data_IF_475385063825
#
_entry.id   IF_475385063825
#
_cell.length_a   1.000
_cell.length_b   1.000
_cell.length_c   1.000
_cell.angle_alpha   90.00
_cell.angle_beta   90.00
_cell.angle_gamma   90.00
#
_symmetry.space_group_name_H-M   'P 1'
#
loop_
_entity.id
_entity.type
_entity.pdbx_description
1 polymer ?
#
# COMPACT_ATOMS: atom_id res chain seq x y z
N UNK A 1 13.93 19.06 -26.46
CA UNK A 1 14.67 18.07 -27.24
C UNK A 1 16.00 18.04 -26.76
N UNK A 2 16.56 16.82 -26.29
CA UNK A 2 18.03 16.58 -25.93
C UNK A 2 19.08 15.58 -26.89
N UNK A 3 19.97 15.63 -26.59
CA UNK A 3 21.35 14.98 -27.10
C UNK A 3 21.49 13.40 -26.71
N UNK A 4 21.45 12.48 -27.82
CA UNK A 4 21.97 11.42 -27.78
C UNK A 4 23.46 11.53 -27.86
N UNK A 5 23.87 10.80 -27.64
CA UNK A 5 25.67 10.81 -27.66
C UNK A 5 26.12 9.30 -27.30
N UNK A 6 26.91 9.03 -28.17
CA UNK A 6 28.07 7.69 -27.22
C UNK A 6 29.68 8.07 -27.07
N UNK A 7 29.82 9.09 -27.30
CA UNK A 7 30.95 9.55 -27.07
C UNK A 7 30.97 10.21 -25.51
N UNK A 8 31.31 10.07 -24.34
CA UNK A 8 31.71 10.71 -23.06
C UNK A 8 32.41 12.05 -23.08
N UNK A 9 32.68 12.08 -23.72
CA UNK A 9 33.87 13.86 -23.93
C UNK A 9 32.32 14.78 -24.45
N UNK A 10 31.80 14.24 -25.96
CA UNK A 10 30.72 14.95 -26.29
C UNK A 10 29.38 15.09 -25.48
N UNK A 11 29.22 13.81 -24.74
CA UNK A 11 28.00 14.06 -23.44
C UNK A 11 28.33 14.91 -22.38
N UNK A 12 29.79 15.50 -21.98
CA UNK A 12 29.78 16.34 -20.74
C UNK A 12 29.77 17.62 -21.19
N UNK A 13 30.18 18.02 -22.51
CA UNK A 13 30.51 19.35 -23.10
C UNK A 13 29.17 19.79 -22.90
N UNK A 14 28.07 18.85 -23.65
CA UNK A 14 26.73 19.14 -23.89
C UNK A 14 26.06 19.42 -22.31
N UNK A 15 26.27 18.49 -21.40
CA UNK A 15 26.03 18.59 -20.28
C UNK A 15 25.98 19.96 -19.56
N UNK A 16 27.32 20.36 -19.45
CA UNK A 16 27.59 21.43 -19.01
C UNK A 16 26.86 22.62 -19.66
N UNK A 17 26.45 22.88 -21.09
CA UNK A 17 25.90 23.66 -22.05
C UNK A 17 24.10 23.20 -21.45
N UNK A 18 23.76 22.60 -20.40
CA UNK A 18 22.35 22.83 -20.15
C UNK A 18 21.39 22.20 -21.12
N UNK A 19 21.52 21.60 -22.25
CA UNK A 19 21.18 20.40 -22.70
C UNK A 19 20.95 19.16 -22.29
N UNK A 20 19.73 18.42 -22.06
CA UNK A 20 20.02 16.94 -21.48
C UNK A 20 20.05 16.31 -22.64
N UNK A 21 21.33 14.82 -22.09
CA UNK A 21 21.61 14.44 -22.56
C UNK A 21 21.42 13.19 -22.35
N UNK A 22 21.51 11.78 -23.60
CA UNK A 22 21.23 10.26 -22.83
C UNK A 22 22.73 9.59 -23.63
N UNK A 23 22.96 9.00 -23.18
CA UNK A 23 24.53 8.78 -23.18
C UNK A 23 24.84 7.19 -23.58
N UNK A 24 24.55 6.72 -24.93
CA UNK A 24 24.71 5.05 -25.35
C UNK A 24 25.67 4.46 -25.51
N UNK A 25 25.44 3.42 -24.43
CA UNK A 25 26.70 2.40 -24.21
C UNK A 25 26.48 1.14 -24.93
N UNK A 26 27.60 0.63 -26.05
CA UNK A 26 27.72 -0.84 -26.47
C UNK A 26 26.97 -1.60 -25.42
N UNK A 27 26.36 -2.71 -25.51
CA UNK A 27 26.04 -3.43 -24.87
C UNK A 27 27.39 -4.24 -24.83
N UNK A 28 28.16 -4.69 -25.76
CA UNK A 28 29.46 -4.97 -25.37
C UNK A 28 30.15 -4.22 -24.44
N UNK A 29 30.43 -2.84 -24.21
CA UNK A 29 30.94 -2.46 -22.81
C UNK A 29 30.10 -2.57 -21.40
N UNK A 30 29.04 -3.19 -21.48
CA UNK A 30 27.88 -3.24 -20.51
C UNK A 30 28.68 -4.79 -19.78
N UNK A 31 29.89 -5.82 -20.24
CA UNK A 31 30.59 -6.01 -19.32
C UNK A 31 31.40 -5.80 -18.07
N UNK A 32 31.07 -6.51 -17.61
CA UNK A 32 31.70 -7.02 -16.14
C UNK A 32 31.34 -5.96 -14.89
N UNK A 33 29.80 -5.81 -14.78
CA UNK A 33 29.32 -5.41 -13.45
C UNK A 33 27.60 -6.12 -13.62
N UNK A 34 27.47 -7.40 -13.24
CA UNK A 34 26.79 -7.96 -13.00
C UNK A 34 26.13 -7.28 -11.68
N UNK A 35 25.57 -6.41 -11.44
CA UNK A 35 25.21 -5.72 -10.27
C UNK A 35 24.84 -6.81 -9.38
N UNK A 36 24.07 -7.76 -9.60
CA UNK A 36 24.03 -9.32 -8.44
C UNK A 36 25.37 -10.09 -8.02
N UNK A 37 26.55 -9.21 -8.63
CA UNK A 37 27.82 -9.58 -7.52
C UNK A 37 28.15 -8.39 -6.89
N UNK A 38 27.53 -6.95 -7.06
CA UNK A 38 28.35 -6.26 -6.21
C UNK A 38 27.69 -5.19 -5.23
N UNK A 39 26.48 -6.50 -5.46
CA UNK A 39 25.22 -5.95 -4.05
C UNK A 39 24.62 -7.02 -4.14
N UNK A 40 24.64 -7.43 -2.44
CA UNK A 40 23.68 -8.72 -2.42
C UNK A 40 21.88 -8.41 -3.03
N UNK A 41 21.29 -9.49 -3.56
CA UNK A 41 19.89 -9.07 -3.23
C UNK A 41 19.44 -8.94 -2.33
N UNK A 42 18.45 -8.06 -2.85
CA UNK A 42 17.64 -7.66 -1.33
C UNK A 42 16.42 -8.30 -1.59
N UNK A 43 17.07 -9.60 -0.68
CA UNK A 43 16.45 -10.46 -0.33
C UNK A 43 15.13 -10.55 0.83
N UNK A 44 13.70 -10.95 0.76
CA UNK A 44 12.55 -10.33 1.46
C UNK A 44 12.79 -11.50 2.78
N UNK A 45 13.58 -11.07 3.73
CA UNK A 45 14.38 -12.00 5.23
C UNK A 45 12.68 -11.98 5.24
N UNK A 46 13.13 -13.78 5.98
CA UNK A 46 11.85 -14.74 6.39
C UNK A 46 10.68 -13.82 7.50
N UNK A 47 11.11 -13.11 7.77
CA UNK A 47 10.56 -11.74 8.87
C UNK A 47 9.62 -10.66 8.08
N UNK A 48 10.18 -10.57 6.51
CA UNK A 48 9.16 -9.18 5.64
C UNK A 48 9.21 -8.27 6.65
N UNK A 49 10.71 -8.14 6.35
CA UNK A 49 11.87 -6.63 7.01
C UNK A 49 12.94 -6.76 5.66
N UNK A 50 12.81 -5.85 5.29
CA UNK A 50 13.84 -4.71 4.14
C UNK A 50 14.86 -4.26 5.08
N UNK A 51 16.15 -4.65 4.92
CA UNK A 51 16.88 -3.64 5.59
C UNK A 51 17.36 -2.54 4.76
N UNK A 52 17.59 -1.16 5.26
CA UNK A 52 18.04 -0.16 4.34
C UNK A 52 19.40 0.02 3.94
N UNK A 53 19.98 0.13 2.67
CA UNK A 53 21.22 -0.17 2.45
C UNK A 53 21.98 1.05 3.19
N UNK A 54 22.08 2.74 3.75
CA UNK A 54 22.48 3.41 3.50
C UNK A 54 21.98 3.81 5.68
N UNK A 55 21.25 3.56 5.58
CA UNK A 55 20.58 3.98 7.00
C UNK A 55 20.30 2.71 7.98
N UNK A 56 20.36 3.33 9.33
CA UNK A 56 20.16 1.96 10.43
C UNK A 56 18.56 2.19 10.61
N UNK A 57 17.97 1.21 9.54
CA UNK A 57 16.74 1.33 9.61
C UNK A 57 16.29 0.27 8.75
N UNK A 58 14.98 -0.41 8.37
CA UNK A 58 13.98 -1.45 8.32
C UNK A 58 13.07 -1.36 7.56
N UNK A 59 12.36 -1.25 6.13
CA UNK A 59 11.26 -1.39 5.62
C UNK A 59 10.49 -2.34 6.47
N UNK A 60 9.33 -2.41 7.35
CA UNK A 60 8.29 -3.44 7.19
C UNK A 60 7.90 -3.79 6.26
N UNK A 61 7.48 -5.17 5.55
CA UNK A 61 6.78 -5.28 4.10
C UNK A 61 5.24 -6.24 4.66
N UNK A 62 5.39 -6.25 6.60
CA UNK A 62 3.88 -7.36 5.81
C UNK A 62 2.82 -6.55 5.83
N UNK A 63 1.92 -7.29 5.37
CA UNK A 63 0.44 -6.69 5.29
C UNK A 63 -0.16 -5.89 6.15
N UNK A 64 -0.65 -4.65 6.09
CA UNK A 64 -1.25 -3.94 7.27
C UNK A 64 -2.50 -4.70 7.75
N UNK A 65 -2.35 -5.12 9.29
CA UNK A 65 -3.56 -5.75 9.84
C UNK A 65 -4.13 -4.55 10.58
N UNK A 66 -5.84 -4.30 10.55
CA UNK A 66 -6.59 -5.06 9.61
C UNK A 66 -6.17 -4.87 7.71
N UNK A 67 -7.12 -5.77 7.18
CA UNK A 67 -6.29 -5.56 5.82
C UNK A 67 -7.09 -3.91 5.10
N UNK A 68 -6.49 -3.40 4.40
CA UNK A 68 -7.13 -2.30 4.32
C UNK A 68 -8.84 -2.40 3.72
N UNK A 69 -9.78 -1.40 3.79
CA UNK A 69 -10.80 -1.83 3.26
C UNK A 69 -10.50 -1.55 1.61
N UNK A 70 -11.39 -2.18 1.31
CA UNK A 70 -12.05 -2.81 -0.69
C UNK A 70 -12.72 -1.26 -0.58
N UNK A 71 -12.14 -0.75 -1.17
CA UNK A 71 -13.72 0.52 -1.56
C UNK A 71 -14.07 0.50 -2.83
N UNK A 72 -13.41 -0.24 -3.57
CA UNK A 72 -14.10 -0.20 -4.92
C UNK A 72 -13.93 -1.93 -5.72
N UNK A 73 -15.12 -2.44 -6.15
CA UNK A 73 -14.39 -4.41 -6.81
C UNK A 73 -15.22 -4.18 -8.62
N UNK A 74 -14.71 -4.08 -9.26
CA UNK A 74 -15.23 -4.10 -10.93
C UNK A 74 -13.89 -3.32 -11.49
N UNK A 75 -14.37 -2.89 -13.00
CA UNK A 75 -13.62 -3.06 -13.72
C UNK A 75 -13.13 -1.02 -13.74
N UNK A 76 -12.46 -0.87 -13.93
CA UNK A 76 -11.16 0.21 -13.63
C UNK A 76 -11.97 1.65 -14.58
N UNK A 77 -12.59 1.57 -15.41
CA UNK A 77 -13.01 2.53 -16.47
C UNK A 77 -14.52 2.70 -16.08
N UNK A 78 -14.94 1.90 -15.32
CA UNK A 78 -16.65 2.50 -14.72
C UNK A 78 -16.60 4.16 -13.74
N UNK A 79 -17.72 5.05 -13.59
CA UNK A 79 -18.37 5.86 -13.09
C UNK A 79 -18.01 5.63 -11.84
N UNK A 80 -19.17 4.22 -11.24
CA UNK A 80 -18.94 3.65 -10.04
C UNK A 80 -17.87 3.83 -9.03
N UNK A 81 -16.63 3.64 -9.85
CA UNK A 81 -15.56 3.35 -9.15
C UNK A 81 -15.23 4.77 -8.40
N UNK A 82 -15.22 5.81 -9.28
CA UNK A 82 -15.00 7.14 -8.73
C UNK A 82 -16.09 7.78 -8.00
N UNK A 83 -16.92 7.35 -7.86
CA UNK A 83 -18.31 7.57 -6.86
C UNK A 83 -18.39 6.46 -5.81
N UNK A 84 -17.44 5.65 -5.33
CA UNK A 84 -17.11 4.81 -4.01
C UNK A 84 -16.13 5.37 -4.15
N UNK A 85 -14.81 6.29 -4.74
CA UNK A 85 -13.45 6.60 -3.86
C UNK A 85 -14.17 7.54 -3.09
N UNK A 86 -15.24 8.41 -4.46
CA UNK A 86 -15.66 9.80 -3.31
C UNK A 86 -15.99 9.43 -2.31
N UNK A 87 -16.82 8.80 -1.79
CA UNK A 87 -17.55 8.54 -0.82
C UNK A 87 -16.69 7.72 0.07
N UNK A 88 -15.32 6.90 0.05
CA UNK A 88 -14.88 6.37 1.07
C UNK A 88 -13.77 7.54 1.78
N UNK A 89 -13.44 8.48 0.48
CA UNK A 89 -12.46 9.73 1.06
C UNK A 89 -13.72 10.53 1.89
N UNK A 90 -14.91 10.90 1.37
CA UNK A 90 -15.73 11.86 2.33
C UNK A 90 -16.16 11.03 4.02
N UNK A 91 -15.91 10.01 3.70
CA UNK A 91 -16.34 9.39 5.37
C UNK A 91 -14.87 9.18 6.12
N UNK A 92 -13.74 9.30 5.32
CA UNK A 92 -12.22 9.49 6.19
C UNK A 92 -12.58 11.04 7.07
N UNK A 93 -12.90 12.00 6.23
CA UNK A 93 -12.69 13.36 6.72
C UNK A 93 -13.95 13.73 7.51
N UNK A 94 -14.93 12.58 7.50
CA UNK A 94 -15.92 13.30 8.17
C UNK A 94 -15.89 13.10 10.01
N UNK A 95 -14.85 12.49 10.24
CA UNK A 95 -14.06 12.62 11.68
C UNK A 95 -13.82 13.97 11.88
N UNK A 96 -13.95 14.90 12.62
CA UNK A 96 -14.21 16.39 12.56
C UNK A 96 -12.70 16.80 12.45
N UNK A 97 -12.08 17.28 11.55
CA UNK A 97 -10.86 18.18 11.69
C UNK A 97 -10.86 19.48 12.85
N UNK A 98 -11.88 20.02 13.27
CA UNK A 98 -12.32 21.13 13.72
C UNK A 98 -11.92 20.51 15.45
N UNK A 99 -10.71 21.27 15.87
CA UNK A 99 -10.70 20.15 17.58
C UNK A 99 -11.74 20.47 18.73
N UNK A 100 -11.90 20.01 19.22
CA UNK A 100 -12.76 19.68 20.64
C UNK A 100 -12.87 21.53 21.24
N UNK A 101 -13.06 22.44 20.62
CA UNK A 101 -13.29 23.62 21.69
C UNK A 101 -14.44 23.66 22.27
N UNK A 102 -14.48 23.11 23.33
CA UNK A 102 -15.00 23.80 24.91
C UNK A 102 -16.73 23.13 24.31
N UNK A 103 -16.69 22.03 25.60
CA UNK A 103 -18.07 22.08 26.23
C UNK A 103 -17.61 20.94 27.57
N UNK A 104 -17.00 21.41 28.68
CA UNK A 104 -16.56 21.31 29.96
C UNK A 104 -18.16 21.01 30.15
N UNK A 105 -19.19 20.26 30.09
CA UNK A 105 -20.16 20.41 30.97
C UNK A 105 -20.15 18.81 31.08
N UNK A 106 -19.72 17.92 32.55
CA UNK A 106 -20.04 16.96 32.81
C UNK A 106 -21.48 16.39 32.83
N UNK A 107 -22.02 15.27 32.21
CA UNK A 107 -23.18 14.50 32.68
C UNK A 107 -23.31 13.69 32.11
N UNK A 108 -22.54 12.08 32.77
CA UNK A 108 -23.05 10.84 32.93
C UNK A 108 -23.39 9.61 32.07
N UNK A 109 -22.43 9.04 32.51
CA UNK A 109 -22.52 7.35 31.85
C UNK A 109 -24.55 6.69 31.73
N UNK A 110 -24.42 5.92 30.38
CA UNK A 110 -25.02 4.97 30.69
C UNK A 110 -24.73 4.01 29.53
N UNK A 111 -24.22 2.95 29.79
CA UNK A 111 -23.76 1.61 29.09
C UNK A 111 -25.17 0.99 29.24
N UNK A 112 -25.49 0.76 27.96
CA UNK A 112 -27.44 -0.23 27.88
C UNK A 112 -26.16 -1.27 27.13
N UNK A 113 -25.95 -2.56 27.95
CA UNK A 113 -25.87 -4.11 27.08
C UNK A 113 -27.43 -4.53 26.79
N UNK A 114 -28.12 -5.38 25.98
CA UNK A 114 -29.16 -6.22 26.17
C UNK A 114 -28.02 -7.39 25.91
N UNK A 115 -29.00 -8.42 26.41
CA UNK A 115 -28.70 -9.97 26.95
C UNK A 115 -29.57 -10.66 26.43
N UNK A 116 -29.56 -11.33 26.03
CA UNK A 116 -30.53 -13.01 25.89
C UNK A 116 -31.78 -12.90 25.91
N UNK A 117 -32.39 -13.60 24.64
CA UNK A 117 -32.67 -14.80 24.73
C UNK A 117 -33.59 -15.44 23.74
N UNK A 118 -33.02 -16.59 23.64
CA UNK A 118 -33.17 -17.87 22.70
C UNK A 118 -34.52 -18.07 22.23
N UNK A 119 -34.71 -18.31 20.75
CA UNK A 119 -35.94 -19.02 20.34
C UNK A 119 -35.62 -19.79 19.11
N UNK A 120 -35.24 -20.97 19.32
CA UNK A 120 -34.53 -22.26 18.66
C UNK A 120 -36.44 -22.70 18.20
N UNK A 121 -35.79 -23.09 16.59
CA UNK A 121 -36.90 -23.24 16.29
C UNK A 121 -37.02 -24.57 15.95
N UNK A 122 -38.16 -25.46 16.19
CA UNK A 122 -38.50 -26.98 15.72
C UNK A 122 -38.46 -27.43 14.25
N UNK A 123 -37.62 -27.99 14.13
CA UNK A 123 -38.02 -29.36 12.34
C UNK A 123 -37.81 -31.12 13.14
N UNK A 124 -38.81 -31.40 12.63
CA UNK A 124 -39.23 -32.91 12.95
C UNK A 124 -38.31 -34.01 12.46
N UNK A 125 -38.28 -35.14 13.41
CA UNK A 125 -38.75 -36.29 13.07
C UNK A 125 -37.48 -37.19 12.33
N UNK A 126 -36.58 -38.17 12.55
CA UNK A 126 -36.75 -39.42 12.00
C UNK A 126 -35.93 -40.29 13.00
N UNK A 127 -36.36 -41.31 13.67
CA UNK A 127 -35.35 -42.31 14.05
C UNK A 127 -35.30 -43.59 13.35
N UNK A 128 -34.07 -44.37 13.64
CA UNK A 128 -33.97 -45.84 13.60
C UNK A 128 -32.39 -46.05 12.06
N UNK A 129 -31.52 -46.92 13.17
CA UNK A 129 -30.32 -47.60 11.97
C UNK A 129 -28.97 -47.72 13.11
N UNK A 130 -29.35 -48.80 14.19
CA UNK A 130 -28.19 -49.23 14.60
C UNK A 130 -27.98 -50.41 13.64
N UNK A 131 -26.51 -50.71 13.03
CA UNK A 131 -26.13 -51.87 12.38
C UNK A 131 -24.53 -51.88 12.93
#
# INVERSE_FOLDING_TARGET
MGAFVDDLNAAHDLFQTGIPVWLIRHTRELATVRIDKLVDAIDESANHIIPLRDAPGFIDTQDESPEHPVVYQGLTHKAERYLAMARYICGLYSYSIFGNFASSTAASSSSTSPSSIQKSSTSLVDPVGRG
#
